data_IF_534267622158
#
_entry.id   IF_534267622158
#
_cell.length_a   1.000
_cell.length_b   1.000
_cell.length_c   1.000
_cell.angle_alpha   90.00
_cell.angle_beta   90.00
_cell.angle_gamma   90.00
#
_symmetry.space_group_name_H-M   'P 1'
#
loop_
_entity.id
_entity.type
_entity.pdbx_description
1 polymer ?
#
# COMPACT_ATOMS: atom_id res chain seq x y z
N UNK A 1 63.11 -1.85 -15.08
CA UNK A 1 62.36 -2.02 -13.73
C UNK A 1 61.79 -0.56 -12.75
N UNK A 2 60.95 0.30 -13.55
CA UNK A 2 60.67 1.64 -12.54
C UNK A 2 59.26 2.04 -12.88
N UNK A 3 57.83 0.94 -12.74
CA UNK A 3 56.59 1.33 -12.84
C UNK A 3 56.42 2.50 -11.88
N UNK A 4 56.22 3.38 -11.94
CA UNK A 4 55.76 4.82 -11.04
C UNK A 4 55.33 5.85 -11.86
N UNK A 5 54.51 6.01 -12.87
CA UNK A 5 53.97 7.19 -13.06
C UNK A 5 52.71 7.60 -13.88
N UNK A 6 51.93 6.67 -13.56
CA UNK A 6 50.31 6.70 -13.87
C UNK A 6 49.32 6.95 -13.01
N UNK A 7 49.75 8.04 -11.70
CA UNK A 7 48.84 7.98 -10.98
C UNK A 7 48.53 9.70 -10.27
N UNK A 8 49.02 10.08 -11.61
CA UNK A 8 49.48 11.52 -11.24
C UNK A 8 47.72 12.20 -12.28
N UNK A 9 46.85 11.83 -12.47
CA UNK A 9 45.54 11.53 -13.53
C UNK A 9 44.54 11.72 -12.69
N UNK A 10 44.16 11.07 -11.80
CA UNK A 10 42.97 10.79 -11.05
C UNK A 10 42.74 11.49 -10.20
N UNK A 11 43.35 12.80 -10.03
CA UNK A 11 42.87 13.52 -8.58
C UNK A 11 42.14 14.75 -8.94
N UNK A 12 42.27 15.11 -10.63
CA UNK A 12 41.58 16.48 -10.81
C UNK A 12 40.10 16.33 -11.03
N UNK A 13 39.05 15.24 -10.63
CA UNK A 13 37.78 15.07 -11.39
C UNK A 13 36.80 14.73 -10.19
N UNK A 14 37.74 14.97 -8.63
CA UNK A 14 36.77 15.02 -7.51
C UNK A 14 36.46 16.41 -7.45
N UNK A 15 36.20 17.24 -7.69
CA UNK A 15 35.99 18.79 -7.32
C UNK A 15 35.45 19.42 -8.04
N UNK A 16 34.52 18.58 -8.93
CA UNK A 16 33.37 18.91 -10.02
C UNK A 16 31.51 17.78 -9.93
N UNK A 17 31.33 17.61 -8.81
CA UNK A 17 29.96 16.81 -8.72
C UNK A 17 29.45 18.33 -7.78
N UNK A 18 28.64 18.97 -8.14
CA UNK A 18 27.74 20.30 -7.79
C UNK A 18 26.79 19.03 -7.12
N UNK A 19 27.22 19.58 -5.52
CA UNK A 19 25.83 19.58 -4.85
C UNK A 19 24.42 18.84 -5.49
N UNK A 20 24.73 17.68 -4.89
CA UNK A 20 22.85 17.42 -4.96
C UNK A 20 21.87 18.14 -4.59
N UNK A 21 20.93 18.32 -5.88
CA UNK A 21 19.98 18.87 -6.05
C UNK A 21 19.29 18.95 -4.71
N UNK A 22 18.72 20.03 -4.05
CA UNK A 22 17.90 20.11 -2.90
C UNK A 22 16.49 19.99 -3.43
N UNK A 23 16.42 18.19 -3.24
CA UNK A 23 15.32 17.51 -3.09
C UNK A 23 14.09 18.89 -2.50
N UNK A 24 13.28 19.64 -3.55
CA UNK A 24 12.61 19.87 -3.37
C UNK A 24 11.18 19.04 -2.20
N UNK A 25 10.59 19.21 -1.37
CA UNK A 25 10.32 18.09 -0.48
C UNK A 25 8.74 18.02 -1.40
N UNK A 26 8.78 17.04 -1.87
CA UNK A 26 7.35 16.38 -2.26
C UNK A 26 6.35 16.67 -1.73
N UNK A 27 5.49 18.09 -2.31
CA UNK A 27 4.29 18.52 -1.56
C UNK A 27 3.43 16.82 -2.29
N UNK A 28 2.25 16.73 -0.32
CA UNK A 28 1.31 15.94 -0.38
C UNK A 28 1.89 14.55 -0.07
N UNK A 29 2.56 14.15 1.01
CA UNK A 29 1.81 12.97 1.67
C UNK A 29 0.25 12.82 0.90
N UNK A 30 0.08 12.04 0.35
CA UNK A 30 -1.46 11.35 0.04
C UNK A 30 -1.82 10.59 1.76
N UNK A 31 -2.25 10.85 2.29
CA UNK A 31 -2.71 11.33 3.73
C UNK A 31 -3.56 10.20 3.42
N UNK A 32 -3.43 8.57 3.64
CA UNK A 32 -4.88 8.00 3.99
C UNK A 32 -5.62 8.22 4.79
N UNK A 33 -6.60 8.45 4.30
CA UNK A 33 -7.68 8.68 5.25
C UNK A 33 -8.58 7.65 5.86
N UNK A 34 -8.51 7.04 6.54
CA UNK A 34 -9.33 6.10 7.22
C UNK A 34 -10.51 6.22 7.09
N UNK A 35 -11.83 5.84 6.42
CA UNK A 35 -12.87 5.77 6.03
C UNK A 35 -13.61 4.89 6.91
N UNK A 36 -13.50 3.62 6.96
CA UNK A 36 -14.09 2.33 7.79
C UNK A 36 -12.68 1.46 8.08
N UNK A 37 -13.19 0.58 9.37
CA UNK A 37 -12.06 -0.31 9.80
C UNK A 37 -13.18 -1.73 9.73
N UNK A 38 -12.41 -3.02 9.24
CA UNK A 38 -13.32 -3.90 9.19
C UNK A 38 -12.03 -4.97 9.68
N UNK A 39 -12.34 -5.41 11.08
CA UNK A 39 -11.87 -6.58 11.70
C UNK A 39 -12.20 -7.55 11.82
N UNK A 40 -11.67 -8.42 11.34
CA UNK A 40 -12.20 -10.21 11.09
C UNK A 40 -10.95 -10.85 10.71
N UNK A 41 -11.38 -11.87 11.62
CA UNK A 41 -10.16 -13.21 11.85
C UNK A 41 -9.95 -14.14 10.65
N UNK A 42 -11.45 -14.18 9.48
CA UNK A 42 -10.93 -14.68 8.49
C UNK A 42 -11.08 -13.21 7.19
N UNK A 43 -10.41 -12.12 7.56
CA UNK A 43 -10.53 -10.93 6.85
C UNK A 43 -9.71 -11.20 5.81
N UNK A 44 -9.82 -11.36 4.55
CA UNK A 44 -9.02 -11.70 3.16
C UNK A 44 -9.06 -10.56 1.98
N UNK A 45 -7.96 -9.66 1.61
CA UNK A 45 -8.07 -8.24 0.96
C UNK A 45 -8.71 -8.69 -0.59
N UNK A 46 -8.63 -10.08 -0.94
CA UNK A 46 -9.06 -10.61 -2.06
C UNK A 46 -10.33 -10.40 -2.42
N UNK A 47 -11.20 -11.23 -0.90
CA UNK A 47 -12.03 -11.06 -0.89
C UNK A 47 -12.90 -9.76 -0.64
N UNK A 48 -12.20 -8.91 0.21
CA UNK A 48 -12.93 -7.85 0.60
C UNK A 48 -12.84 -6.59 -0.83
N UNK A 49 -11.82 -6.63 -1.55
CA UNK A 49 -11.70 -6.14 -2.96
C UNK A 49 -13.10 -6.17 -3.61
N UNK A 50 -13.34 -7.51 -3.34
CA UNK A 50 -14.81 -8.36 -4.44
C UNK A 50 -15.83 -7.86 -4.15
N UNK A 51 -16.00 -7.84 -2.70
CA UNK A 51 -17.69 -6.95 -2.29
C UNK A 51 -17.52 -5.93 -2.28
N UNK A 52 -16.67 -5.08 -2.60
CA UNK A 52 -16.56 -3.57 -2.51
C UNK A 52 -17.27 -3.44 -4.12
N UNK A 53 -16.23 -3.84 -4.84
CA UNK A 53 -16.75 -3.70 -5.93
C UNK A 53 -18.06 -3.84 -6.72
N UNK A 54 -18.41 -5.27 -5.82
CA UNK A 54 -19.91 -5.36 -5.89
C UNK A 54 -20.87 -4.41 -5.33
N UNK A 55 -20.90 -3.68 -4.22
CA UNK A 55 -21.25 -2.35 -3.79
C UNK A 55 -21.07 -1.22 -4.90
N UNK A 56 -20.27 -1.61 -6.33
CA UNK A 56 -20.18 -0.33 -7.25
C UNK A 56 -19.06 1.17 -6.55
N UNK A 57 -17.85 0.82 -5.80
CA UNK A 57 -17.15 1.63 -5.07
C UNK A 57 -16.38 1.33 -6.67
N UNK A 58 -15.70 2.46 -6.75
CA UNK A 58 -14.90 2.46 -8.05
C UNK A 58 -13.33 2.02 -7.74
N UNK A 59 -12.69 1.05 -8.41
CA UNK A 59 -11.58 0.33 -8.01
C UNK A 59 -10.37 1.02 -7.56
N UNK A 60 -10.35 2.64 -8.05
CA UNK A 60 -9.00 3.78 -8.09
C UNK A 60 -9.41 4.16 -7.03
N UNK A 61 -10.63 4.41 -6.35
CA UNK A 61 -11.15 5.16 -4.96
C UNK A 61 -10.93 4.28 -3.51
N UNK A 62 -10.99 2.87 -3.88
CA UNK A 62 -10.45 1.96 -2.77
C UNK A 62 -9.15 1.55 -3.04
N UNK A 63 -8.90 2.33 -1.19
CA UNK A 63 -7.62 2.55 -0.99
C UNK A 63 -7.14 1.18 0.37
N UNK A 64 -6.68 0.02 0.45
CA UNK A 64 -6.84 -0.92 1.65
C UNK A 64 -5.61 -1.02 2.15
N UNK A 65 -5.44 -0.63 3.23
CA UNK A 65 -4.19 -1.12 4.18
C UNK A 65 -4.55 -2.21 5.48
N UNK A 66 -3.93 -3.14 5.30
CA UNK A 66 -3.82 -3.80 5.96
C UNK A 66 -2.94 -3.51 7.59
N UNK A 67 -4.04 -4.11 8.78
CA UNK A 67 -3.39 -3.57 10.18
C UNK A 67 -3.12 -4.48 10.73
N UNK A 68 -2.03 -4.69 11.62
CA UNK A 68 -1.28 -5.93 12.36
C UNK A 68 -2.49 -6.97 12.94
N UNK A 69 -3.49 -6.97 13.45
CA UNK A 69 -4.51 -7.27 13.84
C UNK A 69 -5.48 -8.07 13.53
N UNK A 70 -4.94 -8.65 11.89
CA UNK A 70 -6.06 -9.00 10.90
C UNK A 70 -7.18 -8.13 10.64
N UNK A 71 -6.76 -6.75 10.39
CA UNK A 71 -7.76 -6.10 10.17
C UNK A 71 -7.27 -5.11 8.29
N UNK A 72 -8.27 -4.58 8.08
CA UNK A 72 -8.10 -3.93 7.19
C UNK A 72 -8.89 -2.25 7.30
N UNK A 73 -8.07 -0.92 7.11
CA UNK A 73 -8.31 0.15 7.49
C UNK A 73 -8.65 0.25 5.70
N UNK A 74 -9.62 1.22 5.25
CA UNK A 74 -10.46 1.11 3.90
C UNK A 74 -10.54 2.80 4.00
N UNK A 75 -10.20 3.48 2.68
CA UNK A 75 -10.32 4.59 2.73
C UNK A 75 -11.44 4.20 1.15
N UNK A 76 -12.28 4.65 1.59
CA UNK A 76 -13.54 4.93 0.20
C UNK A 76 -14.02 6.14 0.26
N UNK A 77 -14.85 6.42 -1.07
CA UNK A 77 -15.36 7.82 -1.39
C UNK A 77 -16.93 7.72 -0.69
N UNK A 78 -17.20 6.81 0.14
CA UNK A 78 -18.67 6.89 1.24
C UNK A 78 -18.07 6.06 2.35
N UNK A 79 -19.11 5.92 3.43
CA UNK A 79 -19.14 5.01 4.27
C UNK A 79 -19.64 3.92 3.52
N UNK A 80 -19.41 2.51 4.60
CA UNK A 80 -20.22 1.69 4.73
C UNK A 80 -21.45 1.54 5.39
N UNK A 81 -22.48 1.32 4.55
CA UNK A 81 -23.69 0.81 5.89
C UNK A 81 -23.73 -0.52 6.97
N UNK A 82 -23.85 -0.56 7.75
CA UNK A 82 -24.19 -1.12 8.90
C UNK A 82 -24.44 -2.71 7.95
N UNK A 83 -25.53 -3.06 6.69
CA UNK A 83 -25.89 -4.00 5.94
C UNK A 83 -24.99 -4.19 5.38
N UNK A 84 -23.77 -3.34 4.40
CA UNK A 84 -22.49 -3.92 3.81
C UNK A 84 -21.47 -4.19 4.62
N UNK A 85 -21.06 -3.95 5.80
CA UNK A 85 -20.58 -4.68 6.79
C UNK A 85 -20.76 -5.90 7.16
N UNK A 86 -21.90 -6.49 7.50
CA UNK A 86 -22.61 -7.69 7.76
C UNK A 86 -22.16 -8.45 6.66
N UNK A 87 -22.55 -8.04 5.19
CA UNK A 87 -21.90 -9.04 4.20
C UNK A 87 -20.84 -9.15 3.68
N UNK A 88 -19.85 -8.06 3.75
CA UNK A 88 -18.26 -8.19 3.80
C UNK A 88 -17.99 -9.09 5.23
N UNK A 89 -18.43 -9.45 6.39
CA UNK A 89 -18.29 -10.34 7.31
C UNK A 89 -18.55 -11.73 6.60
N UNK A 90 -19.68 -11.97 6.01
CA UNK A 90 -20.01 -13.05 5.72
C UNK A 90 -19.76 -13.64 4.43
N UNK A 91 -19.17 -12.95 3.95
CA UNK A 91 -17.90 -12.90 2.55
C UNK A 91 -16.76 -13.58 2.74
N UNK A 92 -16.38 -12.92 4.27
CA UNK A 92 -15.05 -13.54 4.76
C UNK A 92 -15.45 -14.91 5.16
N UNK A 93 -16.30 -15.23 6.08
CA UNK A 93 -16.64 -16.10 6.68
C UNK A 93 -16.90 -17.41 5.48
N UNK A 94 -17.91 -17.40 4.67
CA UNK A 94 -18.09 -18.16 3.28
C UNK A 94 -16.73 -18.56 2.61
N UNK A 95 -16.12 -17.52 2.23
CA UNK A 95 -14.93 -17.79 1.49
C UNK A 95 -13.59 -18.46 2.14
N UNK A 96 -13.65 -18.52 3.86
CA UNK A 96 -12.91 -18.88 4.30
C UNK A 96 -13.03 -20.62 4.25
N UNK A 97 -14.46 -20.68 4.62
CA UNK A 97 -14.48 -22.27 4.61
C UNK A 97 -14.51 -23.16 3.33
N UNK A 98 -14.89 -22.41 2.18
CA UNK A 98 -14.24 -22.78 0.65
C UNK A 98 -12.80 -23.30 0.34
N UNK A 99 -12.00 -21.92 0.84
CA UNK A 99 -10.78 -22.89 1.01
C UNK A 99 -10.11 -24.02 1.72
N UNK A 100 -10.95 -24.36 3.04
CA UNK A 100 -10.57 -25.36 3.69
C UNK A 100 -11.44 -26.82 2.88
N UNK A 101 -11.68 -26.96 1.81
CA UNK A 101 -11.93 -27.93 1.31
C UNK A 101 -11.23 -28.74 -0.06
N UNK A 102 -9.71 -27.87 -0.29
CA UNK A 102 -8.94 -27.77 -1.56
C UNK A 102 -7.79 -28.20 -0.46
#
# INVERSE_FOLDING_TARGET
MDDTNIRSWASRLKSYIPTFGKREKMANEDKFVVTDTIVDRYANKRVLQKTLLAFKFPKGAIKMRATAGNGFELQLPRKLTAEEVEEIRAAFKKASEENSED
#
